data_IF_579411227723
#
_entry.id   IF_579411227723
#
_cell.length_a   1.000
_cell.length_b   1.000
_cell.length_c   1.000
_cell.angle_alpha   90.00
_cell.angle_beta   90.00
_cell.angle_gamma   90.00
#
_symmetry.space_group_name_H-M   'P 1'
#
loop_
_entity.id
_entity.type
_entity.pdbx_description
1 polymer ?
#
# COMPACT_ATOMS: atom_id res chain seq x y z
N UNK A 1 -13.09 -6.17 6.76
CA UNK A 1 -12.59 -5.08 6.89
C UNK A 1 -11.24 -6.04 6.41
N UNK A 2 -10.12 -6.01 5.21
CA UNK A 2 -8.76 -6.69 5.09
C UNK A 2 -7.97 -5.65 5.20
N UNK A 3 -6.91 -6.02 5.57
CA UNK A 3 -5.57 -5.02 5.91
C UNK A 3 -5.06 -4.23 5.00
N UNK A 4 -5.16 -3.50 4.29
CA UNK A 4 -4.43 -3.01 2.95
C UNK A 4 -2.94 -2.39 3.41
N UNK A 5 -1.66 -2.67 2.66
CA UNK A 5 -0.94 -1.79 2.52
C UNK A 5 -0.02 -2.28 1.70
N UNK A 6 1.20 -1.32 1.70
CA UNK A 6 1.55 -0.93 0.20
C UNK A 6 3.12 -1.22 0.96
N UNK A 7 3.97 -2.21 -0.26
CA UNK A 7 5.08 -2.48 0.12
C UNK A 7 6.14 -2.44 -0.95
N UNK A 8 7.26 -2.73 -0.59
CA UNK A 8 8.45 -2.99 -1.70
C UNK A 8 8.85 -4.30 -1.60
N UNK A 9 9.03 -4.98 -2.65
CA UNK A 9 9.66 -6.47 -2.85
C UNK A 9 11.11 -6.24 -2.44
N UNK A 10 11.65 -6.51 -1.66
CA UNK A 10 13.15 -6.47 -1.26
C UNK A 10 14.42 -7.71 -1.79
N UNK A 11 13.32 -8.71 -1.65
CA UNK A 11 14.14 -9.96 -2.15
C UNK A 11 13.21 -11.77 -1.88
N UNK A 12 14.04 -12.51 -2.18
CA UNK A 12 13.79 -13.70 -1.79
C UNK A 12 14.98 -14.41 -1.01
N UNK A 13 14.39 -15.43 -0.35
CA UNK A 13 15.11 -16.28 1.09
C UNK A 13 14.28 -17.35 1.11
N UNK A 14 14.77 -18.01 2.20
CA UNK A 14 14.46 -19.39 2.32
C UNK A 14 14.12 -19.32 4.24
N UNK A 15 13.65 -20.11 4.38
CA UNK A 15 13.57 -20.01 5.83
C UNK A 15 13.48 -21.79 6.59
N UNK A 16 14.08 -22.25 7.05
CA UNK A 16 14.19 -23.97 7.90
C UNK A 16 12.90 -23.77 8.87
N UNK A 17 12.20 -24.78 8.71
CA UNK A 17 10.81 -24.65 9.35
C UNK A 17 11.41 -26.15 10.26
N UNK A 18 10.89 -26.09 11.51
CA UNK A 18 11.07 -27.21 12.58
C UNK A 18 10.83 -28.50 12.37
N UNK A 19 10.54 -28.98 11.26
CA UNK A 19 10.89 -30.24 10.96
C UNK A 19 11.84 -30.41 9.54
N UNK A 20 12.69 -29.55 9.74
CA UNK A 20 13.53 -29.43 8.44
C UNK A 20 13.21 -29.03 7.58
N UNK A 21 11.88 -28.67 6.54
CA UNK A 21 12.00 -28.62 5.69
C UNK A 21 12.02 -26.87 4.87
N UNK A 22 12.14 -26.94 4.36
CA UNK A 22 12.70 -25.70 3.24
C UNK A 22 11.68 -24.81 2.91
N UNK A 23 11.16 -23.94 3.50
CA UNK A 23 10.12 -23.07 2.60
C UNK A 23 10.78 -21.13 2.28
N UNK A 24 10.37 -21.68 0.71
CA UNK A 24 11.02 -20.22 -0.14
C UNK A 24 9.85 -19.34 0.44
N UNK A 25 10.70 -17.54 0.55
CA UNK A 25 9.82 -16.61 1.12
C UNK A 25 10.21 -15.61 0.29
N UNK A 26 9.36 -14.41 0.16
CA UNK A 26 9.86 -13.16 -0.59
C UNK A 26 9.65 -12.40 0.99
N UNK A 27 10.63 -11.60 1.18
CA UNK A 27 10.59 -10.39 2.41
C UNK A 27 10.45 -9.24 1.38
N UNK A 28 9.53 -9.12 2.48
CA UNK A 28 8.60 -7.31 1.55
C UNK A 28 8.93 -6.17 3.15
N UNK A 29 9.20 -5.16 2.59
CA UNK A 29 9.36 -3.73 3.27
C UNK A 29 8.23 -3.18 3.05
N UNK A 30 7.37 -3.48 4.01
CA UNK A 30 5.68 -3.01 4.07
C UNK A 30 5.58 -1.95 4.93
N UNK A 31 5.08 -0.74 4.76
CA UNK A 31 4.55 0.24 5.77
C UNK A 31 5.49 1.12 6.15
N UNK A 32 5.57 1.90 6.98
CA UNK A 32 4.30 2.90 7.09
C UNK A 32 3.39 3.28 6.11
N UNK A 33 2.22 3.38 5.82
CA UNK A 33 1.32 3.75 5.01
C UNK A 33 0.67 4.59 5.51
N UNK A 34 0.34 6.19 4.98
CA UNK A 34 -0.34 6.98 5.30
C UNK A 34 -1.60 7.42 4.89
N UNK A 35 -2.89 7.47 4.92
CA UNK A 35 -4.06 7.42 4.70
C UNK A 35 -4.36 8.84 4.24
N UNK A 36 -4.29 9.28 2.83
CA UNK A 36 -4.53 10.40 1.56
C UNK A 36 -5.59 10.60 1.77
N UNK A 37 -6.56 10.06 1.57
CA UNK A 37 -7.77 10.23 1.04
C UNK A 37 -8.64 9.35 1.79
N UNK A 38 -10.05 9.73 1.83
CA UNK A 38 -10.95 8.69 2.01
C UNK A 38 -11.86 9.19 1.43
N UNK A 39 -12.59 8.38 0.16
CA UNK A 39 -13.42 8.50 -0.74
C UNK A 39 -14.74 7.37 -0.52
N UNK A 40 -15.86 8.43 -0.32
CA UNK A 40 -17.22 7.92 -0.11
C UNK A 40 -17.74 7.79 -1.10
N UNK A 41 -18.86 6.74 -1.49
CA UNK A 41 -20.04 7.08 -2.39
C UNK A 41 -21.20 8.28 -2.44
N UNK A 42 -21.31 8.39 -1.36
CA UNK A 42 -22.03 9.51 -0.75
C UNK A 42 -21.84 11.10 -1.43
N UNK A 43 -20.59 10.76 -1.90
CA UNK A 43 -19.76 12.39 -2.03
C UNK A 43 -19.20 12.17 -3.15
N UNK A 44 -18.72 13.55 -3.76
CA UNK A 44 -18.48 13.77 -4.89
C UNK A 44 -17.86 12.01 -6.20
N UNK A 45 -17.01 11.63 -5.14
CA UNK A 45 -16.36 10.82 -5.27
C UNK A 45 -17.21 9.35 -6.24
N UNK A 46 -17.99 9.11 -5.67
CA UNK A 46 -19.21 8.29 -6.08
C UNK A 46 -18.78 6.70 -6.53
N UNK A 47 -17.85 6.35 -5.29
CA UNK A 47 -17.51 4.87 -5.06
C UNK A 47 -16.84 4.74 -3.58
N UNK A 48 -16.51 3.73 -2.39
CA UNK A 48 -16.16 3.87 -1.59
C UNK A 48 -14.48 3.53 -1.38
N UNK A 49 -13.39 3.77 -1.29
CA UNK A 49 -11.88 3.67 -1.47
C UNK A 49 -11.17 4.62 0.14
N UNK A 50 -9.93 3.62 -0.14
CA UNK A 50 -8.93 3.93 0.45
C UNK A 50 -7.81 4.43 -0.55
N UNK A 51 -7.42 5.94 -0.30
CA UNK A 51 -5.99 6.28 -0.55
C UNK A 51 -4.77 6.43 0.07
N UNK A 52 -3.97 5.77 -0.01
CA UNK A 52 -2.70 5.02 0.89
C UNK A 52 -1.63 5.82 0.22
N UNK A 53 -0.68 6.23 0.91
CA UNK A 53 0.44 6.42 0.19
C UNK A 53 2.12 6.19 1.46
N UNK A 54 2.71 5.68 -0.03
CA UNK A 54 3.77 4.88 1.33
C UNK A 54 5.27 5.64 0.22
N UNK A 55 6.21 5.55 1.55
CA UNK A 55 7.41 5.94 1.18
C UNK A 55 7.71 7.70 1.00
N UNK A 56 8.55 8.38 2.08
CA UNK A 56 8.64 9.93 1.62
C UNK A 56 9.26 10.42 0.65
N UNK A 57 8.78 11.81 0.15
CA UNK A 57 9.12 12.64 -0.66
C UNK A 57 9.61 14.16 -0.23
N UNK A 58 10.79 14.50 -0.47
CA UNK A 58 11.40 15.48 -0.28
C UNK A 58 10.09 16.50 -0.84
N UNK A 59 9.99 17.50 -0.72
CA UNK A 59 8.64 18.58 -0.62
C UNK A 59 9.40 18.94 -2.71
N UNK A 60 10.66 19.33 -2.38
CA UNK A 60 11.56 20.10 -3.29
C UNK A 60 11.51 19.32 -4.79
N UNK A 61 11.42 17.53 -4.58
CA UNK A 61 11.09 17.07 -5.58
C UNK A 61 9.58 16.75 -5.89
N UNK A 62 8.88 16.97 -5.48
CA UNK A 62 7.09 16.67 -5.40
C UNK A 62 6.78 18.20 -6.58
N UNK A 63 5.60 17.66 -7.03
CA UNK A 63 4.65 18.45 -7.37
C UNK A 63 3.93 19.36 -6.44
N UNK A 64 3.33 20.68 -7.25
CA UNK A 64 2.30 21.63 -6.11
C UNK A 64 1.44 20.60 -5.69
N UNK A 65 0.47 20.11 -6.55
CA UNK A 65 -0.62 19.18 -6.55
C UNK A 65 -0.46 18.39 -5.47
N UNK A 66 0.70 17.62 -5.45
CA UNK A 66 1.04 16.15 -4.34
C UNK A 66 1.51 16.63 -3.19
N UNK A 67 2.26 18.03 -3.42
CA UNK A 67 2.21 18.76 -1.67
C UNK A 67 1.42 19.30 -1.10
N UNK A 68 0.35 19.95 -2.22
CA UNK A 68 -0.95 20.20 -1.37
C UNK A 68 -2.27 19.32 -1.13
N UNK A 69 -2.31 18.08 -1.51
CA UNK A 69 -3.61 17.10 -1.53
C UNK A 69 -2.19 15.93 0.08
N UNK A 70 -1.43 15.82 0.12
CA UNK A 70 -0.68 15.28 1.24
C UNK A 70 -0.67 15.84 2.49
N UNK A 71 -0.67 17.82 2.48
CA UNK A 71 -0.80 18.68 3.21
C UNK A 71 -2.68 18.29 4.35
N UNK A 72 -3.30 18.04 3.08
CA UNK A 72 -4.99 18.04 3.73
C UNK A 72 -4.63 16.28 4.63
N UNK A 73 -3.90 15.78 4.85
CA UNK A 73 -3.45 14.54 5.50
C UNK A 73 -2.78 14.89 6.53
N UNK A 74 -2.26 15.92 7.02
CA UNK A 74 -1.25 16.58 7.28
C UNK A 74 0.00 15.67 7.62
N UNK A 75 0.54 15.48 6.17
CA UNK A 75 1.60 14.37 5.90
C UNK A 75 2.72 15.04 4.53
N UNK A 76 3.81 14.56 4.72
CA UNK A 76 4.76 14.50 3.25
C UNK A 76 4.24 13.92 2.42
N UNK A 77 4.61 14.75 1.07
CA UNK A 77 4.32 14.42 -0.29
C UNK A 77 4.82 12.20 -0.60
N UNK A 78 4.03 11.55 -1.01
CA UNK A 78 4.84 10.52 -1.04
C UNK A 78 4.82 10.31 -1.99
N UNK A 79 5.94 9.01 -2.47
CA UNK A 79 6.50 8.23 -3.78
C UNK A 79 5.15 7.44 -4.63
N UNK A 80 4.65 6.36 -3.07
CA UNK A 80 4.01 6.14 -4.32
C UNK A 80 2.31 5.86 -3.58
N UNK A 81 1.78 6.28 -4.60
CA UNK A 81 0.06 6.54 -3.81
C UNK A 81 -0.79 5.52 -4.51
N UNK A 82 -1.56 4.67 -3.62
CA UNK A 82 -2.31 3.60 -4.53
C UNK A 82 -3.63 3.65 -3.83
N UNK A 83 -4.74 3.37 -4.32
CA UNK A 83 -6.17 3.43 -4.30
C UNK A 83 -6.62 2.30 -3.95
N UNK A 84 -7.39 1.90 -3.00
CA UNK A 84 -8.22 0.66 -2.47
C UNK A 84 -9.32 0.54 -2.57
N UNK A 85 -10.23 0.19 -3.39
CA UNK A 85 -11.62 -0.15 -3.78
C UNK A 85 -12.40 -1.05 -2.73
N UNK A 86 -13.31 -0.20 -2.23
CA UNK A 86 -14.06 -1.61 -0.98
C UNK A 86 -15.62 -1.69 -1.51
N UNK A 87 -15.96 -3.27 -1.54
CA UNK A 87 -17.15 -3.31 -2.17
C UNK A 87 -17.90 -3.88 -0.97
N UNK A 88 -18.66 -3.03 -0.83
CA UNK A 88 -19.50 -2.95 0.39
C UNK A 88 -19.18 -2.79 2.19
N UNK A 89 -18.65 -2.88 2.03
CA UNK A 89 -17.32 -2.29 3.33
C UNK A 89 -17.20 -0.77 3.60
N UNK A 90 -17.77 -0.17 4.28
CA UNK A 90 -17.40 1.04 4.65
C UNK A 90 -16.04 1.02 5.73
N UNK A 91 -14.92 2.14 5.09
CA UNK A 91 -13.45 2.51 5.66
C UNK A 91 -13.89 3.42 6.93
N UNK A 92 -13.60 2.85 8.42
CA UNK A 92 -13.33 3.80 9.63
C UNK A 92 -12.08 4.03 9.52
N UNK A 93 -11.90 5.05 8.74
CA UNK A 93 -10.02 5.57 8.61
C UNK A 93 -10.42 6.99 8.55
N UNK A 94 -9.78 7.96 9.01
CA UNK A 94 -9.10 9.05 8.37
C UNK A 94 -7.97 9.55 8.10
N UNK A 95 -8.23 10.53 7.07
CA UNK A 95 -6.67 11.22 6.83
C UNK A 95 -5.59 11.28 7.76
N UNK A 96 -4.75 11.27 7.48
CA UNK A 96 -3.50 10.85 8.25
C UNK A 96 -3.71 10.04 8.82
N UNK A 97 -4.42 8.89 9.47
CA UNK A 97 -4.07 7.87 9.74
C UNK A 97 -2.64 7.26 9.40
N UNK A 98 -2.04 6.28 10.32
CA UNK A 98 -0.61 5.35 9.64
C UNK A 98 -1.16 4.15 10.27
N UNK A 99 -0.90 2.87 8.93
CA UNK A 99 -1.05 1.68 9.22
C UNK A 99 0.30 1.00 8.56
N UNK A 100 0.39 0.06 9.38
CA UNK A 100 1.26 -0.52 9.85
C UNK A 100 1.80 -2.20 9.57
N UNK A 101 1.89 -3.06 9.15
CA UNK A 101 2.60 -4.59 9.40
C UNK A 101 1.40 -4.92 9.94
N UNK A 102 1.51 -4.54 11.54
CA UNK A 102 0.74 -5.35 12.68
C UNK A 102 -0.92 -5.43 12.44
N UNK A 103 -1.27 -4.93 11.46
CA UNK A 103 -2.79 -5.41 11.20
C UNK A 103 -3.15 -6.25 10.37
N UNK A 104 -1.53 -7.71 9.92
CA UNK A 104 -1.64 -8.49 9.14
C UNK A 104 -0.85 -9.62 10.16
N UNK A 105 -1.27 -9.42 11.75
CA UNK A 105 -0.53 -10.66 12.75
C UNK A 105 -1.54 -11.62 12.50
N UNK A 106 -2.43 -11.93 12.35
CA UNK A 106 -3.70 -12.40 12.16
C UNK A 106 -4.20 -12.91 10.88
N UNK A 107 -3.57 -12.58 10.10
CA UNK A 107 -3.60 -13.06 8.51
C UNK A 107 -3.21 -13.61 8.38
N UNK A 108 -3.61 -14.98 7.52
CA UNK A 108 -2.82 -16.37 6.86
C UNK A 108 -2.74 -16.01 5.15
N UNK A 109 -3.33 -15.38 4.94
CA UNK A 109 -3.46 -15.65 3.06
C UNK A 109 -3.73 -14.10 2.67
N UNK A 110 -2.80 -13.66 1.87
CA UNK A 110 -2.91 -12.17 1.62
C UNK A 110 -2.84 -12.12 -0.16
N UNK A 111 -3.92 -11.40 -0.96
CA UNK A 111 -3.58 -11.13 -2.31
C UNK A 111 -2.58 -10.17 -2.05
N UNK A 112 -1.66 -10.15 -3.46
CA UNK A 112 -0.54 -9.97 -3.83
C UNK A 112 -0.70 -9.15 -5.26
N UNK A 113 -0.73 -8.11 -5.55
CA UNK A 113 -0.85 -7.10 -6.91
C UNK A 113 0.55 -6.20 -6.81
N UNK A 114 1.36 -6.17 -8.13
CA UNK A 114 2.41 -5.39 -8.34
C UNK A 114 3.19 -5.78 -9.66
N UNK A 115 3.48 -4.79 -10.70
CA UNK A 115 4.18 -4.79 -12.00
C UNK A 115 5.18 -6.02 -11.74
N UNK A 116 4.70 -6.95 -12.63
CA UNK A 116 5.70 -8.24 -12.99
C UNK A 116 6.98 -7.28 -14.39
N UNK A 117 8.12 -8.40 -14.27
CA UNK A 117 9.27 -7.94 -14.86
C UNK A 117 8.86 -7.80 -16.46
N UNK A 118 8.97 -6.84 -16.90
CA UNK A 118 9.02 -6.28 -18.42
C UNK A 118 10.13 -7.22 -19.33
N UNK A 119 9.95 -7.94 -20.26
CA UNK A 119 11.28 -8.58 -21.39
C UNK A 119 10.99 -7.79 -22.45
N UNK A 120 10.57 -6.33 -22.63
CA UNK A 120 10.66 -5.55 -23.66
C UNK A 120 10.47 -6.37 -25.27
N UNK A 121 10.40 -6.14 -25.97
CA UNK A 121 10.22 -6.45 -27.30
C UNK A 121 10.47 -7.91 -27.37
N UNK A 122 9.95 -8.98 -27.01
CA UNK A 122 9.68 -10.39 -27.11
C UNK A 122 9.07 -11.13 -28.32
N UNK A 123 10.11 -11.81 -28.98
CA UNK A 123 9.80 -12.41 -30.08
C UNK A 123 8.82 -13.92 -29.87
N UNK A 124 7.58 -13.96 -30.78
CA UNK A 124 6.66 -14.86 -30.55
C UNK A 124 7.07 -16.36 -30.73
#
# INVERSE_FOLDING_TARGET
MYPFIIGKKVGMTQVFTDDGSVCPVTVVSAGPCVVLQVKRSDSKDGYDAIQLGYEDIKPSKATKPAIGHAARANTTPKRIVREFRLYNEQVQAEPGAVWTVEAFEDVKYVDVTGTTKGKGFAGG
#
